data_IF_786562730017
#
_entry.id   IF_786562730017
#
_cell.length_a   1.000
_cell.length_b   1.000
_cell.length_c   1.000
_cell.angle_alpha   90.00
_cell.angle_beta   90.00
_cell.angle_gamma   90.00
#
_symmetry.space_group_name_H-M   'P 1'
#
loop_
_entity.id
_entity.type
_entity.pdbx_description
1 polymer ?
#
# COMPACT_ATOMS: atom_id res chain seq x y z
N UNK A 1 -32.69 -47.93 6.61
CA UNK A 1 -31.22 -46.84 6.64
C UNK A 1 -31.07 -45.47 6.52
N UNK A 2 -31.46 -44.69 7.92
CA UNK A 2 -31.22 -43.21 7.49
C UNK A 2 -29.70 -42.91 7.62
N UNK A 3 -29.77 -42.19 6.74
CA UNK A 3 -28.43 -41.64 5.62
C UNK A 3 -28.54 -40.32 6.76
N UNK A 4 -27.47 -39.90 7.08
CA UNK A 4 -26.75 -38.85 8.19
C UNK A 4 -26.21 -37.58 7.10
N UNK A 5 -26.85 -36.95 6.60
CA UNK A 5 -25.81 -35.76 5.38
C UNK A 5 -24.98 -35.17 6.85
N UNK A 6 -23.82 -34.92 7.00
CA UNK A 6 -22.65 -34.32 7.76
C UNK A 6 -22.38 -32.94 6.65
N UNK A 7 -22.72 -32.13 7.05
CA UNK A 7 -22.40 -30.75 6.55
C UNK A 7 -21.26 -30.43 7.14
N UNK A 8 -20.16 -30.24 6.52
CA UNK A 8 -18.61 -29.99 6.83
C UNK A 8 -18.79 -28.42 6.77
N UNK A 9 -18.96 -27.21 7.46
CA UNK A 9 -18.46 -25.83 6.92
C UNK A 9 -17.24 -25.69 6.61
N UNK A 10 -17.58 -25.25 5.34
CA UNK A 10 -16.19 -24.58 4.36
C UNK A 10 -15.68 -23.39 5.03
N UNK A 11 -14.34 -23.58 5.56
CA UNK A 11 -13.79 -22.06 5.67
C UNK A 11 -13.82 -21.56 4.65
N UNK A 12 -14.39 -20.61 4.15
CA UNK A 12 -14.50 -19.57 3.48
C UNK A 12 -13.54 -18.72 3.71
N UNK A 13 -12.38 -18.79 3.22
CA UNK A 13 -10.73 -17.98 3.46
C UNK A 13 -11.67 -16.39 2.95
N UNK A 14 -11.27 -15.35 3.31
CA UNK A 14 -11.92 -14.22 2.90
C UNK A 14 -11.37 -13.75 1.29
N UNK A 15 -11.98 -13.30 0.27
CA UNK A 15 -11.80 -13.31 -1.04
C UNK A 15 -11.03 -11.97 -0.99
N UNK A 16 -9.73 -11.86 -1.85
CA UNK A 16 -8.88 -10.49 -2.05
C UNK A 16 -9.43 -9.86 -2.89
N UNK A 17 -10.18 -8.50 -2.73
CA UNK A 17 -10.94 -7.57 -3.69
C UNK A 17 -10.22 -7.02 -4.39
N UNK A 18 -8.50 -6.53 -3.74
CA UNK A 18 -7.63 -5.84 -4.62
C UNK A 18 -6.18 -6.15 -3.79
N UNK A 19 -4.90 -6.33 -4.79
CA UNK A 19 -3.95 -6.74 -4.19
C UNK A 19 -2.95 -5.46 -4.62
N UNK A 20 -2.44 -5.64 -3.14
CA UNK A 20 -1.13 -4.34 -2.93
C UNK A 20 0.02 -4.81 -3.04
N UNK A 21 0.42 -6.15 -3.29
CA UNK A 21 1.50 -6.56 -3.10
C UNK A 21 2.30 -6.14 -4.10
N UNK A 22 4.08 -6.10 -3.56
CA UNK A 22 5.08 -6.14 -4.70
C UNK A 22 5.67 -7.55 -5.49
N UNK A 23 5.58 -7.66 -6.37
CA UNK A 23 5.48 -8.98 -6.75
C UNK A 23 7.58 -8.54 -6.59
N UNK A 24 8.48 -9.87 -6.92
CA UNK A 24 9.43 -9.72 -7.56
C UNK A 24 10.32 -8.95 -8.51
N UNK A 25 9.82 -8.75 -9.06
CA UNK A 25 9.88 -7.78 -10.61
C UNK A 25 9.41 -6.56 -10.47
N UNK A 26 9.14 -6.44 -9.65
CA UNK A 26 8.33 -5.06 -9.31
C UNK A 26 9.77 -3.82 -8.91
N UNK A 27 9.84 -2.67 -9.61
CA UNK A 27 10.63 -1.46 -9.21
C UNK A 27 9.60 -0.53 -9.29
N UNK A 28 9.99 0.97 -8.14
CA UNK A 28 9.45 1.89 -8.15
C UNK A 28 9.28 2.86 -10.04
N UNK A 29 9.59 2.76 -10.58
CA UNK A 29 9.80 3.46 -11.41
C UNK A 29 8.53 2.83 -12.33
N UNK A 30 7.89 1.55 -12.27
CA UNK A 30 6.38 0.97 -12.83
C UNK A 30 5.33 1.83 -12.37
N UNK A 31 5.57 2.93 -10.93
CA UNK A 31 4.26 4.02 -10.43
C UNK A 31 4.29 4.65 -11.49
N UNK A 32 5.21 5.77 -12.29
CA UNK A 32 5.46 6.40 -13.05
C UNK A 32 4.89 6.66 -14.06
N UNK A 33 4.61 5.02 -14.47
CA UNK A 33 3.63 4.35 -15.71
C UNK A 33 2.57 5.14 -15.04
N UNK A 34 1.87 5.26 -14.09
CA UNK A 34 0.58 5.75 -13.74
C UNK A 34 0.52 7.46 -14.54
N UNK A 35 -1.17 7.36 -15.07
CA UNK A 35 -1.33 8.39 -14.71
C UNK A 35 -2.87 8.92 -15.30
N UNK A 36 -3.27 10.09 -14.78
CA UNK A 36 -4.74 10.43 -14.82
C UNK A 36 -5.41 9.83 -16.85
N UNK A 37 -4.37 9.55 -17.68
CA UNK A 37 -5.18 9.22 -18.86
C UNK A 37 -4.61 7.99 -18.93
N UNK A 38 -3.88 7.07 -18.45
CA UNK A 38 -3.46 6.25 -18.21
C UNK A 38 -3.06 5.12 -17.26
N UNK A 39 -4.38 5.32 -16.12
CA UNK A 39 -4.48 4.65 -15.29
C UNK A 39 -4.13 3.09 -15.26
N UNK A 40 -2.75 2.67 -15.17
CA UNK A 40 -2.44 1.33 -15.17
C UNK A 40 -1.64 1.24 -13.75
N UNK A 41 -1.13 -0.18 -13.42
CA UNK A 41 -1.06 -0.79 -12.49
C UNK A 41 -1.82 -0.76 -11.45
N UNK A 42 -1.18 -1.34 -9.61
CA UNK A 42 -2.18 -1.44 -8.89
C UNK A 42 -2.14 -0.31 -8.20
N UNK A 43 -1.55 0.79 -8.33
CA UNK A 43 -1.47 2.32 -7.65
C UNK A 43 -1.72 3.51 -8.02
N UNK A 44 -2.33 4.45 -7.85
CA UNK A 44 -2.57 5.31 -8.28
C UNK A 44 -0.94 6.35 -7.57
N UNK A 45 -0.47 7.22 -8.48
CA UNK A 45 0.54 7.96 -7.78
C UNK A 45 1.12 9.51 -8.55
N UNK A 46 0.68 9.97 -7.39
CA UNK A 46 0.70 11.60 -7.89
C UNK A 46 0.68 12.48 -6.52
N UNK A 47 0.07 11.69 -5.19
CA UNK A 47 0.59 13.03 -4.04
C UNK A 47 1.89 12.58 -3.42
N UNK A 48 2.73 13.09 -4.16
CA UNK A 48 4.33 13.50 -3.91
C UNK A 48 4.60 14.93 -4.50
N UNK A 49 6.04 14.72 -3.34
CA UNK A 49 6.97 15.96 -4.03
C UNK A 49 7.20 16.18 -5.56
N UNK A 50 8.30 17.41 -5.69
CA UNK A 50 9.13 17.56 -6.67
C UNK A 50 9.73 16.98 -7.05
N UNK A 51 10.27 15.48 -6.23
CA UNK A 51 11.42 15.08 -6.82
C UNK A 51 11.25 13.84 -7.93
N UNK A 52 12.12 13.05 -8.07
CA UNK A 52 12.14 11.62 -8.61
C UNK A 52 11.38 10.98 -7.35
N UNK A 53 10.55 9.87 -7.78
CA UNK A 53 9.72 9.09 -7.38
C UNK A 53 10.56 8.05 -6.64
N UNK A 54 11.53 7.89 -7.11
CA UNK A 54 13.04 6.82 -5.87
C UNK A 54 13.53 8.13 -4.55
N UNK A 55 13.60 9.02 -4.74
CA UNK A 55 13.58 10.40 -3.42
C UNK A 55 12.53 9.73 -2.29
N UNK A 56 11.32 9.59 -2.65
CA UNK A 56 10.08 9.33 -1.77
C UNK A 56 9.83 7.46 -1.67
N UNK A 57 10.12 7.03 -2.68
CA UNK A 57 9.41 5.33 -2.50
C UNK A 57 11.03 4.30 -2.73
N UNK A 58 11.07 3.21 -2.42
CA UNK A 58 11.88 2.07 -2.42
C UNK A 58 11.05 0.88 -2.23
N UNK A 59 11.60 -0.16 -2.85
CA UNK A 59 11.04 -1.50 -2.96
C UNK A 59 12.38 -1.98 -2.49
N UNK A 60 11.94 -3.19 -1.93
CA UNK A 60 13.29 -4.38 -1.31
C UNK A 60 12.30 -5.49 -0.54
N UNK A 61 13.26 -6.46 -0.72
CA UNK A 61 13.00 -8.04 0.03
C UNK A 61 13.09 -7.49 1.80
N UNK A 62 14.03 -6.59 1.57
CA UNK A 62 14.34 -6.19 3.19
C UNK A 62 13.42 -5.13 3.78
N UNK A 63 12.16 -4.64 3.16
CA UNK A 63 11.27 -3.57 3.31
C UNK A 63 10.00 -4.39 4.21
N UNK A 64 9.74 -5.93 3.63
CA UNK A 64 8.46 -6.41 4.30
C UNK A 64 8.53 -7.11 5.72
N UNK A 65 7.42 -7.17 5.91
CA UNK A 65 7.52 -8.34 7.43
C UNK A 65 8.36 -9.44 6.82
N UNK A 66 9.01 -10.07 7.63
CA UNK A 66 9.72 -11.14 7.38
C UNK A 66 9.11 -12.18 7.54
N UNK A 67 8.00 -12.27 8.54
CA UNK A 67 6.89 -13.20 8.78
C UNK A 67 5.75 -13.38 7.67
N UNK A 68 5.97 -12.59 6.57
CA UNK A 68 4.85 -12.30 5.23
C UNK A 68 5.34 -13.13 4.72
N UNK A 69 4.88 -14.60 3.76
CA UNK A 69 5.14 -15.31 2.80
C UNK A 69 4.45 -15.05 1.45
N UNK A 70 3.79 -14.27 1.30
CA UNK A 70 2.38 -14.02 0.48
C UNK A 70 3.18 -13.01 -0.29
N UNK A 71 3.82 -11.75 0.10
CA UNK A 71 4.44 -10.32 -0.13
C UNK A 71 5.76 -10.75 -0.68
N UNK A 72 6.15 -10.45 -1.84
CA UNK A 72 7.96 -10.60 -1.85
C UNK A 72 8.71 -9.24 -1.71
N UNK A 73 8.09 -8.41 -1.59
CA UNK A 73 8.99 -7.01 -1.08
C UNK A 73 8.03 -6.42 -0.51
N UNK A 74 8.69 -5.41 0.64
CA UNK A 74 7.92 -4.16 1.02
C UNK A 74 8.43 -3.00 0.49
N UNK A 75 7.53 -2.17 0.49
CA UNK A 75 7.66 -0.46 0.36
C UNK A 75 8.93 0.35 1.47
N UNK A 76 9.47 1.29 1.22
CA UNK A 76 9.99 2.00 2.16
C UNK A 76 9.30 3.41 1.52
N UNK A 77 8.77 4.21 2.70
CA UNK A 77 7.87 5.66 2.00
C UNK A 77 8.65 6.85 2.95
N UNK A 78 9.06 7.75 2.40
CA UNK A 78 10.12 8.40 2.62
C UNK A 78 9.06 9.99 2.64
N UNK A 79 9.09 10.88 3.23
CA UNK A 79 9.08 12.47 3.60
C UNK A 79 10.08 13.07 3.86
N UNK A 80 10.14 14.60 3.02
CA UNK A 80 11.45 15.23 3.62
C UNK A 80 10.96 16.47 2.52
N UNK A 81 11.61 17.38 2.93
CA UNK A 81 11.31 19.49 3.07
C UNK A 81 10.87 19.49 1.37
N UNK A 82 10.85 18.30 0.30
CA UNK A 82 10.33 18.41 -0.99
C UNK A 82 9.31 18.02 -0.89
N UNK A 83 8.60 16.61 -0.05
CA UNK A 83 7.24 16.36 0.18
C UNK A 83 6.30 17.18 0.43
N UNK A 84 5.87 18.35 -0.51
CA UNK A 84 4.93 19.34 -0.81
C UNK A 84 3.75 19.12 -1.73
N UNK A 85 3.11 18.44 -1.70
CA UNK A 85 2.32 17.69 -2.84
C UNK A 85 1.13 19.58 -2.94
N UNK A 86 1.34 20.21 -4.07
CA UNK A 86 0.55 21.33 -4.46
C UNK A 86 0.33 22.40 -3.57
N UNK A 87 2.17 22.49 -3.62
CA UNK A 87 2.28 23.57 -2.51
C UNK A 87 1.76 23.79 -1.38
N UNK A 88 1.19 22.67 -0.51
CA UNK A 88 0.49 22.06 0.87
C UNK A 88 1.58 22.38 1.67
N UNK A 89 1.60 22.94 3.14
CA UNK A 89 2.23 22.68 4.29
C UNK A 89 2.78 21.11 4.87
N UNK A 90 1.84 20.26 4.51
CA UNK A 90 1.97 19.14 5.06
C UNK A 90 2.49 18.12 4.08
N UNK A 91 3.87 17.44 4.74
CA UNK A 91 4.56 16.67 3.85
C UNK A 91 3.94 15.17 3.52
N UNK A 92 4.10 14.80 2.56
CA UNK A 92 2.77 13.78 1.87
C UNK A 92 4.06 13.00 0.98
N UNK A 93 3.74 12.04 0.86
CA UNK A 93 3.77 10.60 -0.10
C UNK A 93 3.12 9.48 -0.09
N UNK A 94 2.04 9.64 -0.42
CA UNK A 94 0.94 8.60 -0.50
C UNK A 94 0.12 7.57 -1.78
N UNK A 95 0.49 6.92 -1.63
CA UNK A 95 -0.37 6.00 -2.78
C UNK A 95 -1.59 5.52 -2.51
N UNK A 96 -2.72 5.21 -3.60
CA UNK A 96 -3.86 4.69 -3.43
C UNK A 96 -4.69 4.00 -3.86
N UNK A 97 -5.03 2.93 -4.03
CA UNK A 97 -5.27 1.83 -4.76
C UNK A 97 -5.80 2.18 -6.23
N UNK A 98 -5.38 2.08 -7.26
CA UNK A 98 -6.05 1.70 -8.83
C UNK A 98 -7.31 0.28 -8.96
N UNK A 99 -8.47 0.88 -9.04
CA UNK A 99 -9.13 0.22 -9.38
C UNK A 99 -10.78 -0.06 -9.80
N UNK A 100 -11.73 -1.11 -10.00
CA UNK A 100 -12.43 -0.67 -10.43
C UNK A 100 -13.45 -1.35 -9.27
N UNK A 101 -12.94 -2.25 -8.42
CA UNK A 101 -13.43 -2.81 -7.75
C UNK A 101 -14.30 -2.14 -6.50
N UNK A 102 -15.37 -2.64 -6.05
CA UNK A 102 -16.00 -1.83 -4.90
C UNK A 102 -15.23 -1.67 -3.61
N UNK A 103 -14.72 -0.90 -2.94
CA UNK A 103 -14.01 -0.86 -1.83
C UNK A 103 -14.77 -0.36 -0.79
N UNK A 104 -16.15 0.02 -1.12
CA UNK A 104 -16.41 1.19 -0.10
C UNK A 104 -17.85 0.14 0.45
N UNK A 105 -18.59 -0.61 -0.23
CA UNK A 105 -19.75 -1.45 0.14
C UNK A 105 -19.43 -2.81 1.07
N UNK A 106 -20.34 -2.80 1.90
CA UNK A 106 -20.42 -3.77 2.53
C UNK A 106 -19.28 -4.32 3.66
N UNK A 107 -18.94 -5.65 3.92
CA UNK A 107 -17.77 -5.50 5.32
C UNK A 107 -16.19 -5.89 4.59
N UNK A 108 -15.48 -5.24 4.70
CA UNK A 108 -14.41 -5.41 3.84
C UNK A 108 -13.05 -5.08 5.29
N UNK A 109 -12.23 -5.93 5.10
CA UNK A 109 -10.59 -5.88 5.54
C UNK A 109 -9.69 -4.84 4.31
N UNK A 110 -9.23 -4.00 5.04
CA UNK A 110 -8.15 -3.48 4.52
C UNK A 110 -7.41 -3.72 5.45
N UNK A 111 -5.94 -4.15 5.02
CA UNK A 111 -4.68 -5.23 5.49
C UNK A 111 -3.60 -4.24 5.55
N UNK A 112 -2.88 -4.17 5.71
CA UNK A 112 -1.40 -3.94 6.21
C UNK A 112 -0.77 -3.79 7.31
N UNK A 113 0.64 -3.95 7.07
CA UNK A 113 1.76 -4.06 8.10
C UNK A 113 2.58 -2.88 7.78
N UNK A 114 3.48 -2.43 9.18
CA UNK A 114 3.65 -1.21 9.65
C UNK A 114 4.83 -1.04 10.15
N UNK A 115 6.34 -0.79 9.71
CA UNK A 115 7.58 -0.69 10.95
C UNK A 115 8.39 0.59 10.57
N UNK A 116 9.05 1.07 11.60
CA UNK A 116 9.92 1.81 11.53
C UNK A 116 11.04 1.81 11.87
N UNK A 117 12.16 2.50 11.46
CA UNK A 117 13.54 2.21 11.91
C UNK A 117 14.00 3.39 13.08
N UNK A 118 15.32 3.28 13.85
CA UNK A 118 15.96 4.27 14.54
C UNK A 118 16.58 5.45 13.70
N UNK A 119 17.23 5.14 12.62
CA UNK A 119 17.29 5.54 11.14
C UNK A 119 16.13 6.23 10.70
N UNK A 120 16.40 7.42 10.56
CA UNK A 120 15.49 8.73 9.88
C UNK A 120 13.22 8.02 10.64
N UNK A 121 13.67 7.86 11.75
CA UNK A 121 12.55 8.03 12.61
C UNK A 121 11.56 8.78 12.44
N UNK A 122 10.34 8.27 12.38
CA UNK A 122 9.24 9.76 12.56
C UNK A 122 9.34 10.24 13.70
N UNK A 123 8.82 11.77 13.05
CA UNK A 123 9.62 12.73 14.35
C UNK A 123 8.25 12.50 15.26
N UNK A 124 8.60 12.27 16.49
CA UNK A 124 7.24 12.01 17.89
C UNK A 124 6.49 13.12 18.40
N UNK A 125 7.41 14.45 18.13
CA UNK A 125 6.69 15.44 18.39
C UNK A 125 5.60 16.28 17.20
N UNK A 126 5.90 15.63 16.11
CA UNK A 126 4.76 15.66 14.81
C UNK A 126 3.95 14.69 14.92
N UNK A 127 2.59 15.61 14.92
CA UNK A 127 1.78 14.47 13.87
C UNK A 127 1.76 13.88 12.79
N UNK A 128 1.15 12.71 12.55
CA UNK A 128 0.99 11.67 10.89
C UNK A 128 0.05 10.93 11.28
N UNK A 129 -0.54 11.33 9.66
CA UNK A 129 -1.76 10.78 9.80
C UNK A 129 -1.23 9.30 8.41
N UNK A 130 -1.41 8.27 9.08
CA UNK A 130 -0.84 6.88 8.39
C UNK A 130 -1.96 5.80 8.09
N UNK A 131 -1.89 5.23 6.94
CA UNK A 131 -3.17 4.81 6.20
C UNK A 131 -4.93 5.05 6.95
N UNK A 132 -4.97 6.56 6.09
CA UNK A 132 -6.15 7.11 6.59
C UNK A 132 -7.39 7.06 5.31
N UNK A 133 -8.30 6.98 5.76
CA UNK A 133 -9.16 7.70 4.51
C UNK A 133 -9.42 9.21 4.31
N UNK A 134 -9.76 9.84 3.31
CA UNK A 134 -10.36 11.37 3.05
C UNK A 134 -11.75 11.64 3.75
#
# INVERSE_FOLDING_TARGET
MKSFLLLIPLVHAGEVVWDGFFNSSFTVDQLDKWSWSNPVGPYQWYIHGSEATSNYLEVSADFKNPADKSDEKGIRISIDDTSSWNGQTMMRSELIPQTDADLGSGTLFYHFSLQTKEENAPTAALEHQIAFFE
#
